data_IF_017123819420
#
_entry.id   IF_017123819420
#
_cell.length_a   1.000
_cell.length_b   1.000
_cell.length_c   1.000
_cell.angle_alpha   90.00
_cell.angle_beta   90.00
_cell.angle_gamma   90.00
#
_symmetry.space_group_name_H-M   'P 1'
#
loop_
_entity.id
_entity.type
_entity.pdbx_description
1 polymer ?
#
# COMPACT_ATOMS: atom_id res chain seq x y z
N UNK A 1 -12.36 23.48 28.34
CA UNK A 1 -11.55 21.65 27.61
C UNK A 1 -10.14 22.15 27.89
N UNK A 2 -9.42 21.39 28.88
CA UNK A 2 -8.22 21.36 29.13
C UNK A 2 -7.12 20.92 28.04
N UNK A 3 -5.88 21.81 27.77
CA UNK A 3 -4.65 21.14 26.89
C UNK A 3 -4.38 19.57 26.77
N UNK A 4 -4.16 19.28 28.46
CA UNK A 4 -4.10 17.68 28.40
C UNK A 4 -5.21 16.77 27.89
N UNK A 5 -6.98 16.97 27.96
CA UNK A 5 -8.04 16.60 27.30
C UNK A 5 -7.63 16.45 26.13
N UNK A 6 -7.01 17.43 25.31
CA UNK A 6 -7.08 16.86 23.74
C UNK A 6 -5.85 16.53 23.66
N UNK A 7 -4.79 16.78 24.09
CA UNK A 7 -3.88 15.18 24.08
C UNK A 7 -4.00 14.58 24.30
N UNK A 8 -4.89 13.39 25.72
CA UNK A 8 -5.07 12.76 25.80
C UNK A 8 -6.17 12.04 24.65
N UNK A 9 -7.15 12.21 24.25
CA UNK A 9 -7.94 11.93 22.58
C UNK A 9 -7.45 11.72 21.35
N UNK A 10 -6.13 12.80 21.43
CA UNK A 10 -5.36 12.40 20.18
C UNK A 10 -4.29 11.24 19.90
N UNK A 11 -3.81 10.94 21.41
CA UNK A 11 -2.96 10.27 21.94
C UNK A 11 -3.81 8.56 21.59
N UNK A 12 -5.17 8.64 22.54
CA UNK A 12 -5.77 7.40 22.02
C UNK A 12 -6.36 7.37 20.64
N UNK A 13 -6.59 7.99 19.93
CA UNK A 13 -6.87 8.11 18.59
C UNK A 13 -6.10 7.29 17.55
N UNK A 14 -4.62 7.96 18.22
CA UNK A 14 -3.68 7.47 17.00
C UNK A 14 -3.12 5.78 17.54
N UNK A 15 -3.18 5.69 19.24
CA UNK A 15 -3.24 3.87 19.24
C UNK A 15 -3.87 3.65 18.81
N UNK A 16 -5.30 3.93 18.58
CA UNK A 16 -6.84 2.98 18.04
C UNK A 16 -5.95 3.09 16.24
N UNK A 17 -5.86 3.68 15.73
CA UNK A 17 -5.50 3.90 14.17
C UNK A 17 -4.29 2.74 14.21
N UNK A 18 -3.17 2.49 14.62
CA UNK A 18 -2.39 1.78 14.83
C UNK A 18 -2.50 0.26 14.95
N UNK A 19 -3.08 -0.07 15.89
CA UNK A 19 -4.05 -0.70 16.65
C UNK A 19 -4.50 -1.50 14.77
N UNK A 20 -5.72 -0.77 14.29
CA UNK A 20 -6.39 -0.92 13.27
C UNK A 20 -5.60 -1.62 12.26
N UNK A 21 -4.17 -0.28 12.09
CA UNK A 21 -3.74 -0.94 10.89
C UNK A 21 -2.80 -2.11 10.84
N UNK A 22 -2.55 -2.96 12.24
CA UNK A 22 -1.76 -4.00 11.98
C UNK A 22 -2.90 -5.53 12.36
N UNK A 23 -4.27 -5.34 12.69
CA UNK A 23 -5.29 -5.99 12.53
C UNK A 23 -5.69 -6.20 10.99
N UNK A 24 -5.87 -5.42 9.95
CA UNK A 24 -5.99 -5.21 8.41
C UNK A 24 -4.61 -5.94 8.06
N UNK A 25 -3.30 -5.39 8.07
CA UNK A 25 -2.52 -6.28 7.96
C UNK A 25 -2.22 -7.41 8.24
N UNK A 26 -2.76 -8.07 9.64
CA UNK A 26 -2.33 -9.67 9.73
C UNK A 26 -3.62 -10.21 8.72
N UNK A 27 -5.28 -9.42 9.09
CA UNK A 27 -6.35 -10.18 8.07
C UNK A 27 -6.01 -10.10 6.79
N UNK A 28 -5.68 -9.36 5.83
CA UNK A 28 -5.54 -9.86 4.78
C UNK A 28 -4.36 -10.36 4.51
N UNK A 29 -3.01 -10.45 4.92
CA UNK A 29 -1.56 -11.32 5.16
C UNK A 29 -2.59 -12.93 5.51
N UNK A 30 -3.38 -13.11 6.26
CA UNK A 30 -4.26 -14.29 6.27
C UNK A 30 -5.33 -14.85 5.09
N UNK A 31 -5.75 -14.11 4.55
CA UNK A 31 -6.78 -14.16 3.07
C UNK A 31 -6.05 -14.62 2.17
N UNK A 32 -4.51 -13.97 1.72
CA UNK A 32 -3.64 -14.02 0.60
C UNK A 32 -3.66 -15.43 0.67
N UNK A 33 -2.84 -15.73 1.89
CA UNK A 33 -2.00 -16.99 2.48
C UNK A 33 -3.28 -18.35 2.07
N UNK A 34 -4.24 -17.87 2.75
CA UNK A 34 -5.56 -19.24 2.47
C UNK A 34 -5.68 -19.06 0.95
N UNK A 35 -5.83 -18.24 0.07
CA UNK A 35 -5.65 -18.46 -1.51
C UNK A 35 -4.56 -18.87 -2.24
N UNK A 36 -3.70 -18.40 -1.56
CA UNK A 36 -2.25 -19.05 -2.06
C UNK A 36 -2.25 -20.69 -1.88
N UNK A 37 -2.86 -20.64 -0.73
CA UNK A 37 -2.68 -22.42 0.07
C UNK A 37 -3.96 -23.40 -0.82
N UNK A 38 -4.89 -22.25 -0.92
CA UNK A 38 -6.23 -23.26 -1.91
C UNK A 38 -5.17 -23.03 -3.12
N UNK A 39 -4.83 -22.56 -4.05
CA UNK A 39 -3.95 -22.54 -5.27
C UNK A 39 -3.05 -23.67 -5.14
N UNK A 40 -2.40 -23.90 -3.99
CA UNK A 40 -1.35 -24.95 -3.95
C UNK A 40 -1.97 -26.70 -3.87
N UNK A 41 -3.62 -26.62 -3.35
CA UNK A 41 -4.19 -27.54 -3.04
C UNK A 41 -4.97 -28.15 -4.29
N UNK A 42 -5.44 -26.78 -4.99
CA UNK A 42 -5.92 -27.35 -5.99
C UNK A 42 -5.42 -27.84 -7.42
N UNK A 43 -3.51 -27.57 -7.18
CA UNK A 43 -3.00 -27.42 -8.69
C UNK A 43 -2.52 -28.99 -8.24
N UNK A 44 -2.29 -29.62 -7.02
CA UNK A 44 -1.96 -30.79 -7.10
C UNK A 44 -3.33 -31.62 -7.43
N UNK A 45 -3.89 -31.32 -7.04
CA UNK A 45 -5.00 -31.97 -7.90
C UNK A 45 -5.91 -32.33 -9.20
N UNK A 46 -6.07 -31.22 -9.54
CA UNK A 46 -6.58 -30.93 -11.00
C UNK A 46 -5.60 -29.30 -11.61
N UNK A 47 -4.56 -29.57 -11.94
CA UNK A 47 -3.71 -28.84 -12.94
C UNK A 47 -4.67 -27.65 -14.40
N UNK A 48 -5.91 -27.60 -14.03
CA UNK A 48 -6.36 -27.07 -14.90
C UNK A 48 -6.48 -25.38 -14.99
N UNK A 49 -5.96 -24.75 -16.56
CA UNK A 49 -5.47 -23.66 -16.63
C UNK A 49 -6.87 -22.68 -16.40
N UNK A 50 -7.83 -22.49 -16.83
CA UNK A 50 -9.47 -22.61 -16.85
C UNK A 50 -9.70 -22.30 -15.36
N UNK A 51 -9.62 -22.72 -14.26
CA UNK A 51 -9.59 -22.44 -12.97
C UNK A 51 -8.59 -21.33 -12.22
N UNK A 52 -7.21 -21.90 -12.68
CA UNK A 52 -6.14 -21.14 -11.91
C UNK A 52 -5.97 -19.79 -12.81
N UNK A 53 -5.96 -19.32 -13.59
CA UNK A 53 -6.59 -17.86 -14.69
C UNK A 53 -6.67 -16.78 -13.75
N UNK A 54 -8.42 -17.26 -13.37
CA UNK A 54 -9.58 -16.42 -13.08
C UNK A 54 -8.92 -16.39 -11.17
N UNK A 55 -8.77 -17.62 -10.95
CA UNK A 55 -8.28 -17.58 -9.39
C UNK A 55 -6.83 -16.28 -9.17
N UNK A 56 -5.99 -16.03 -9.75
CA UNK A 56 -4.56 -15.95 -9.66
C UNK A 56 -5.15 -14.32 -9.86
N UNK A 57 -6.16 -14.08 -11.06
CA UNK A 57 -6.45 -12.58 -11.03
C UNK A 57 -7.07 -12.33 -9.84
N UNK A 58 -8.56 -12.88 -9.56
CA UNK A 58 -9.03 -12.52 -8.05
C UNK A 58 -7.64 -12.11 -7.03
N UNK A 59 -6.59 -13.02 -6.68
CA UNK A 59 -6.01 -13.05 -5.56
C UNK A 59 -4.95 -11.28 -6.00
N UNK A 60 -4.74 -11.37 -7.35
CA UNK A 60 -3.75 -10.27 -7.70
C UNK A 60 -4.91 -8.74 -7.00
N UNK A 61 -6.02 -9.02 -7.17
CA UNK A 61 -7.50 -8.00 -7.51
C UNK A 61 -7.26 -7.84 -6.14
N UNK A 62 -7.13 -8.27 -5.05
CA UNK A 62 -7.44 -8.14 -3.65
C UNK A 62 -6.25 -8.10 -2.87
N UNK A 63 -5.09 -8.06 -3.39
CA UNK A 63 -3.24 -7.84 -3.24
C UNK A 63 -3.75 -6.05 -3.39
N UNK A 64 -3.77 -5.81 -4.64
CA UNK A 64 -3.70 -4.34 -5.11
C UNK A 64 -4.97 -3.34 -4.48
N UNK A 65 -6.16 -4.02 -4.08
CA UNK A 65 -7.45 -3.21 -3.29
C UNK A 65 -6.44 -3.15 -1.94
N UNK A 66 -5.40 -4.17 -1.20
CA UNK A 66 -4.94 -3.92 -0.12
C UNK A 66 -3.92 -3.17 0.14
N UNK A 67 -3.11 -3.01 -1.19
CA UNK A 67 -1.74 -2.30 -1.05
C UNK A 67 -2.54 -0.98 -1.32
N UNK A 68 -3.52 -0.40 -2.07
CA UNK A 68 -4.35 0.97 -2.11
C UNK A 68 -4.66 1.44 -0.79
N UNK A 69 -5.73 0.85 -0.06
CA UNK A 69 -5.95 0.66 1.59
C UNK A 69 -4.95 0.94 2.36
N UNK A 70 -3.74 0.55 2.42
CA UNK A 70 -2.57 0.55 3.09
C UNK A 70 -1.60 1.48 3.09
N UNK A 71 -1.95 2.00 1.65
CA UNK A 71 -1.49 3.10 0.95
C UNK A 71 -1.85 4.15 1.69
N UNK A 72 -3.28 4.61 1.69
CA UNK A 72 -4.14 5.58 2.36
C UNK A 72 -4.24 5.63 3.47
N UNK A 73 -4.16 4.11 4.40
CA UNK A 73 -4.08 4.59 5.78
C UNK A 73 -2.78 4.89 6.40
N UNK A 74 -2.16 4.78 5.67
CA UNK A 74 -0.28 4.95 5.96
C UNK A 74 -0.84 6.78 6.59
N UNK A 75 -0.95 7.41 4.74
CA UNK A 75 -0.68 8.70 4.88
C UNK A 75 -1.82 9.32 5.93
N UNK A 76 -2.74 8.73 6.52
CA UNK A 76 -3.49 8.84 7.69
C UNK A 76 -2.67 9.14 9.16
N UNK A 77 -2.15 8.25 9.01
CA UNK A 77 -1.66 7.50 10.14
C UNK A 77 -0.24 8.37 10.69
N UNK A 78 0.18 8.86 9.28
CA UNK A 78 0.95 9.86 9.50
C UNK A 78 0.67 11.89 9.79
N UNK A 79 -0.24 11.88 9.50
CA UNK A 79 -0.69 12.96 10.37
C UNK A 79 -0.96 12.74 11.28
N UNK A 80 -1.82 12.22 12.22
CA UNK A 80 -2.00 11.59 13.22
C UNK A 80 -0.83 12.13 14.13
N UNK A 81 0.12 11.17 13.44
CA UNK A 81 1.17 10.79 14.62
C UNK A 81 2.21 12.46 14.15
N UNK A 82 1.83 12.71 13.41
CA UNK A 82 2.24 14.42 13.04
C UNK A 82 2.14 15.52 14.50
N UNK A 83 0.70 15.21 14.44
CA UNK A 83 -0.29 16.01 15.52
C UNK A 83 0.19 15.43 16.91
N UNK A 84 0.32 14.45 16.79
CA UNK A 84 0.75 13.86 18.73
C UNK A 84 1.95 14.06 18.29
N UNK A 85 3.28 14.57 17.80
CA UNK A 85 4.18 15.18 18.47
C UNK A 85 4.41 16.80 18.73
N UNK A 86 3.13 17.01 18.61
CA UNK A 86 3.52 18.73 18.60
C UNK A 86 2.29 18.88 19.68
N UNK A 87 1.66 17.59 20.41
CA UNK A 87 0.97 18.07 21.61
C UNK A 87 1.34 17.35 22.61
N UNK A 88 1.90 16.11 22.76
CA UNK A 88 2.79 15.71 23.80
C UNK A 88 4.23 15.26 23.09
N UNK A 89 4.39 16.12 24.07
CA UNK A 89 6.15 16.50 24.52
C UNK A 89 6.97 16.04 25.24
N UNK A 90 6.42 15.09 25.81
CA UNK A 90 6.98 13.65 26.18
C UNK A 90 6.86 12.98 25.12
N UNK A 91 6.59 12.46 24.68
CA UNK A 91 6.59 11.57 22.80
C UNK A 91 7.51 11.63 21.96
N UNK A 92 7.32 13.20 21.87
CA UNK A 92 8.15 13.87 20.66
C UNK A 92 9.68 13.59 21.41
N UNK A 93 10.05 14.20 22.50
CA UNK A 93 11.19 14.03 23.20
C UNK A 93 11.80 12.11 23.52
N UNK A 94 11.23 11.48 23.69
CA UNK A 94 11.25 10.02 23.26
C UNK A 94 11.82 9.70 21.97
N UNK A 95 10.73 10.11 20.86
CA UNK A 95 11.08 9.77 19.66
C UNK A 95 12.62 10.64 19.10
N UNK A 96 12.96 11.96 19.44
CA UNK A 96 14.01 12.60 19.40
C UNK A 96 15.25 11.59 20.37
N UNK A 97 15.50 11.31 21.20
CA UNK A 97 16.19 10.62 21.74
C UNK A 97 16.69 9.10 21.17
N UNK A 98 15.52 8.64 20.49
CA UNK A 98 15.66 7.04 19.96
C UNK A 98 15.86 7.48 18.44
N UNK A 99 15.77 8.77 17.74
CA UNK A 99 15.84 8.51 16.07
C UNK A 99 17.64 8.58 15.75
N UNK A 100 18.63 9.41 16.89
CA UNK A 100 19.14 9.65 16.83
C UNK A 100 19.90 10.87 16.24
N UNK A 101 21.19 11.17 16.08
CA UNK A 101 21.29 12.70 15.73
C UNK A 101 21.21 12.90 14.19
N UNK A 102 20.37 13.64 13.68
CA UNK A 102 20.14 14.07 12.12
C UNK A 102 18.61 13.25 11.33
N UNK A 103 18.26 12.09 12.42
CA UNK A 103 17.06 11.50 11.48
C UNK A 103 15.93 12.34 12.15
N UNK A 104 14.82 12.47 11.74
CA UNK A 104 13.44 13.02 11.81
C UNK A 104 12.34 11.82 12.50
N UNK A 105 12.88 10.77 12.17
CA UNK A 105 11.71 9.65 11.75
C UNK A 105 12.60 8.54 12.84
N UNK A 106 12.30 8.45 14.06
CA UNK A 106 11.82 7.46 14.79
C UNK A 106 11.10 6.20 14.15
N UNK A 107 10.26 6.36 13.01
CA UNK A 107 9.48 5.50 12.98
C UNK A 107 9.55 4.57 11.19
N UNK A 108 11.29 4.69 11.39
CA UNK A 108 12.27 4.00 10.05
C UNK A 108 11.97 2.29 9.71
N UNK A 109 10.96 1.86 10.61
CA UNK A 109 10.78 0.27 10.45
C UNK A 109 9.34 -0.32 10.10
N UNK A 110 8.57 0.31 10.55
CA UNK A 110 7.43 -0.01 10.60
C UNK A 110 6.89 0.49 8.97
N UNK A 111 7.24 1.57 8.57
CA UNK A 111 6.85 1.91 6.42
C UNK A 111 7.22 0.74 6.13
N UNK A 112 8.53 0.35 5.94
CA UNK A 112 9.15 -0.36 5.29
C UNK A 112 8.35 -2.27 5.03
N UNK A 113 8.33 -2.30 6.60
CA UNK A 113 7.65 -3.77 7.19
C UNK A 113 5.84 -3.38 6.10
N UNK A 114 5.15 -2.52 6.36
CA UNK A 114 3.89 -2.21 6.61
C UNK A 114 3.58 -2.21 4.46
N UNK A 115 4.08 -1.84 4.00
CA UNK A 115 4.53 -1.86 2.23
C UNK A 115 5.08 -3.49 1.75
N UNK A 116 6.25 -3.73 2.42
CA UNK A 116 6.55 -5.24 1.83
C UNK A 116 5.52 -6.08 1.94
N UNK A 117 5.15 -6.53 2.80
CA UNK A 117 4.05 -7.67 3.00
C UNK A 117 3.23 -7.63 1.93
N UNK A 118 2.26 -6.09 1.34
CA UNK A 118 1.53 -6.49 0.46
C UNK A 118 2.34 -6.45 -1.01
N UNK A 119 3.23 -5.91 -1.36
CA UNK A 119 4.15 -6.05 -2.33
C UNK A 119 4.81 -7.15 -2.37
N UNK A 120 5.00 -8.10 -1.39
CA UNK A 120 5.48 -9.51 -1.28
C UNK A 120 4.33 -10.19 -2.34
N UNK A 121 3.06 -10.30 -1.36
CA UNK A 121 2.31 -10.90 -2.42
C UNK A 121 1.91 -10.21 -3.44
N UNK A 122 2.06 -9.27 -4.25
CA UNK A 122 1.91 -8.93 -5.33
C UNK A 122 2.64 -9.31 -6.57
N UNK A 123 3.76 -9.56 -5.87
CA UNK A 123 4.70 -9.83 -6.92
C UNK A 123 4.80 -11.54 -6.99
N UNK A 124 4.05 -11.99 -5.68
CA UNK A 124 4.27 -13.57 -6.18
C UNK A 124 2.62 -13.57 -6.68
N UNK A 125 1.71 -13.15 -6.70
CA UNK A 125 0.46 -13.52 -7.56
C UNK A 125 1.08 -13.21 -9.24
N UNK A 126 1.60 -11.96 -9.70
CA UNK A 126 2.11 -11.38 -10.89
C UNK A 126 3.22 -12.29 -11.57
N UNK A 127 4.03 -13.00 -10.57
CA UNK A 127 4.63 -14.16 -10.80
C UNK A 127 4.05 -15.89 -11.16
N UNK A 128 3.31 -16.24 -10.45
CA UNK A 128 2.23 -16.82 -10.47
C UNK A 128 1.39 -17.21 -12.06
N UNK A 129 1.07 -15.78 -12.28
CA UNK A 129 0.81 -15.80 -13.58
C UNK A 129 0.93 -15.45 -14.58
N UNK A 130 2.26 -14.65 -14.66
CA UNK A 130 3.12 -14.59 -15.19
C UNK A 130 3.65 -16.55 -15.99
N UNK A 131 4.03 -17.07 -14.77
CA UNK A 131 4.52 -18.66 -15.05
C UNK A 131 3.17 -19.30 -15.74
N UNK A 132 2.16 -19.36 -15.29
CA UNK A 132 0.69 -19.56 -16.30
C UNK A 132 0.43 -19.21 -17.30
N UNK A 133 1.07 -18.20 -17.68
CA UNK A 133 0.77 -17.92 -19.20
C UNK A 133 2.16 -18.53 -19.82
N UNK A 134 3.19 -18.46 -19.07
CA UNK A 134 4.23 -18.89 -19.90
C UNK A 134 4.33 -20.87 -20.13
N UNK A 135 3.54 -20.84 -19.45
CA UNK A 135 3.06 -22.84 -19.22
C UNK A 135 2.37 -23.18 -20.53
N UNK A 136 1.37 -22.17 -21.22
CA UNK A 136 0.49 -22.49 -22.13
C UNK A 136 1.67 -22.57 -23.26
N UNK A 137 2.64 -22.10 -23.37
CA UNK A 137 3.46 -22.13 -25.33
C UNK A 137 4.00 -23.20 -25.13
N UNK A 138 2.84 -24.69 -25.44
CA UNK A 138 3.41 -25.66 -26.33
C UNK A 138 4.34 -25.39 -27.30
N UNK A 139 5.20 -25.73 -28.01
CA UNK A 139 5.59 -24.94 -29.55
C UNK A 139 4.57 -25.30 -30.74
N UNK A 140 3.69 -25.14 -30.98
CA UNK A 140 3.21 -25.24 -32.54
C UNK A 140 1.97 -24.66 -32.74
N UNK A 141 3.03 -23.31 -33.56
CA UNK A 141 1.90 -22.91 -34.42
C UNK A 141 1.68 -21.06 -34.44
N UNK A 142 3.25 -20.81 -35.07
CA UNK A 142 2.95 -19.25 -35.60
C UNK A 142 2.92 -17.26 -35.26
N UNK A 143 3.83 -17.24 -34.71
CA UNK A 143 3.91 -16.08 -35.40
C UNK A 143 2.68 -14.38 -35.23
N UNK A 144 1.42 -14.69 -34.72
CA UNK A 144 0.31 -13.82 -34.30
C UNK A 144 0.53 -13.35 -33.24
N UNK A 145 0.21 -12.44 -32.63
CA UNK A 145 -0.20 -11.48 -31.33
C UNK A 145 -1.38 -12.60 -30.64
N UNK A 146 -0.60 -13.70 -30.09
CA UNK A 146 -1.00 -14.19 -29.24
C UNK A 146 -2.15 -13.59 -28.39
N UNK A 147 -3.86 -14.14 -27.99
CA UNK A 147 -4.19 -13.62 -26.99
C UNK A 147 -3.54 -13.60 -25.30
N UNK A 148 -2.38 -14.39 -25.34
CA UNK A 148 -1.76 -14.30 -24.39
C UNK A 148 -0.84 -12.99 -23.85
N UNK A 149 -0.09 -12.95 -24.64
CA UNK A 149 0.52 -11.55 -25.23
C UNK A 149 0.02 -10.49 -24.49
N UNK A 150 -1.29 -10.48 -25.83
CA UNK A 150 -2.64 -9.38 -25.24
C UNK A 150 -2.74 -9.15 -24.25
N UNK A 151 -3.01 -10.10 -23.30
CA UNK A 151 -3.18 -10.32 -21.81
C UNK A 151 -1.92 -9.87 -20.99
N UNK A 152 -0.61 -10.32 -21.30
CA UNK A 152 0.59 -9.63 -20.72
C UNK A 152 0.80 -8.28 -20.62
N UNK A 153 0.31 -7.81 -21.78
CA UNK A 153 0.50 -6.39 -22.04
C UNK A 153 -0.24 -5.97 -21.41
N UNK A 154 -1.72 -5.95 -21.56
CA UNK A 154 -2.78 -5.57 -20.89
C UNK A 154 -2.39 -5.40 -19.36
N UNK A 155 -1.95 -6.77 -18.75
CA UNK A 155 -1.45 -6.42 -17.10
C UNK A 155 -0.39 -5.84 -17.07
N UNK A 156 0.78 -5.62 -17.61
CA UNK A 156 1.75 -4.58 -17.31
C UNK A 156 1.14 -3.18 -18.05
N UNK A 157 0.58 -2.89 -18.46
CA UNK A 157 -0.29 -1.81 -18.73
C UNK A 157 -1.23 -1.55 -17.47
N UNK A 158 -1.77 -2.70 -17.23
CA UNK A 158 -2.84 -2.26 -15.85
C UNK A 158 -2.16 -2.29 -14.73
N UNK A 159 -1.03 -2.93 -14.67
CA UNK A 159 0.31 -2.71 -13.22
C UNK A 159 1.00 -1.09 -13.58
N UNK A 160 1.01 -0.87 -14.72
CA UNK A 160 1.59 0.02 -14.84
C UNK A 160 0.85 1.55 -14.90
N UNK A 161 -0.31 1.09 -14.98
CA UNK A 161 -1.52 2.67 -15.10
C UNK A 161 -1.51 2.81 -13.90
N UNK A 162 -1.54 1.50 -12.69
CA UNK A 162 -1.84 1.63 -11.00
C UNK A 162 -1.00 2.32 -10.24
N UNK A 163 0.50 2.05 -10.93
CA UNK A 163 1.66 2.41 -10.00
C UNK A 163 1.60 3.87 -10.71
N UNK A 164 0.83 4.28 -12.27
CA UNK A 164 1.04 5.85 -12.69
C UNK A 164 -0.10 6.12 -11.25
N UNK A 165 -1.51 5.72 -11.53
CA UNK A 165 -3.02 6.36 -10.68
C UNK A 165 -1.80 6.74 -9.33
N UNK A 166 -1.60 5.72 -8.43
CA UNK A 166 -1.01 5.78 -7.55
C UNK A 166 0.17 7.39 -7.15
N UNK A 167 0.73 7.22 -8.65
CA UNK A 167 1.79 8.60 -8.47
C UNK A 167 1.09 9.67 -8.46
N UNK A 168 0.25 10.07 -9.52
CA UNK A 168 -0.06 10.86 -9.34
C UNK A 168 -1.37 11.44 -8.21
N UNK A 169 -2.27 10.57 -7.36
CA UNK A 169 -2.48 10.31 -6.69
C UNK A 169 -1.05 11.43 -5.30
N UNK A 170 -0.16 10.88 -5.42
CA UNK A 170 0.80 11.58 -4.42
C UNK A 170 1.15 12.80 -4.72
N UNK A 171 0.92 13.20 -6.08
CA UNK A 171 1.40 14.68 -6.56
C UNK A 171 0.09 15.72 -6.24
N UNK A 172 -1.14 14.82 -6.61
CA UNK A 172 -1.77 16.11 -6.01
C UNK A 172 -2.22 16.22 -4.69
N UNK A 173 -1.82 15.32 -3.50
CA UNK A 173 -1.38 15.06 -2.17
C UNK A 173 -0.54 16.28 -1.99
N UNK A 174 0.52 16.25 -2.58
CA UNK A 174 2.01 17.13 -2.60
C UNK A 174 1.20 19.07 -3.48
N UNK A 175 0.51 18.84 -3.88
CA UNK A 175 0.29 19.96 -4.43
C UNK A 175 -0.72 20.66 -3.65
N UNK A 176 -1.58 19.66 -3.00
CA UNK A 176 -2.77 20.09 -2.03
C UNK A 176 -2.70 20.77 -1.23
N UNK A 177 -0.93 20.08 -0.77
CA UNK A 177 -0.21 20.40 0.81
C UNK A 177 0.59 21.61 0.64
N UNK A 178 1.15 21.96 -0.90
CA UNK A 178 2.13 23.08 -0.89
C UNK A 178 0.60 24.38 -1.37
N UNK A 179 -0.56 24.13 -1.78
CA UNK A 179 -1.67 24.92 -1.90
C UNK A 179 -1.88 25.79 -0.25
N UNK A 180 -1.93 24.26 0.88
CA UNK A 180 -2.52 24.61 1.86
C UNK A 180 -1.82 25.54 2.59
N UNK A 181 -0.32 25.57 2.36
CA UNK A 181 0.78 25.37 3.12
C UNK A 181 1.52 27.11 2.30
N UNK A 182 0.86 27.63 1.43
CA UNK A 182 1.70 28.44 0.84
C UNK A 182 0.79 29.96 1.78
N UNK A 183 1.92 30.75 1.99
CA UNK A 183 0.91 31.98 2.97
C UNK A 183 0.67 33.12 2.11
N UNK A 184 -0.72 33.30 2.20
CA UNK A 184 -1.52 34.07 1.62
C UNK A 184 -0.43 35.39 1.25
N UNK A 185 0.12 35.99 0.50
CA UNK A 185 0.40 36.97 0.02
C UNK A 185 -0.14 38.17 0.71
N UNK A 186 1.06 39.04 1.61
CA UNK A 186 0.27 40.43 2.46
C UNK A 186 -1.04 41.10 1.40
N UNK A 187 -1.90 41.21 1.83
CA UNK A 187 -3.03 41.95 1.26
C UNK A 187 -1.85 43.59 1.12
N UNK A 188 -1.15 44.25 -0.04
CA UNK A 188 -0.65 45.25 -0.13
C UNK A 188 -1.12 46.28 1.09
N UNK A 189 -1.52 46.50 2.15
CA UNK A 189 -1.69 47.76 2.46
C UNK A 189 -1.02 49.36 1.90
N UNK A 190 -2.21 49.68 0.74
CA UNK A 190 -2.87 51.13 0.19
C UNK A 190 -3.22 51.48 0.40
N UNK A 191 -3.46 52.04 1.22
CA UNK A 191 -2.90 53.89 1.35
C UNK A 191 -4.14 54.36 0.61
#
# INVERSE_FOLDING_TARGET
>A
MTDADAANRVWQHGMHEEQLFHNRLNYFSFLETGLLSLCAILFNKEPSLTLFVPLTVVGLLFTLLWLLIQTRHWAYCQHVHRRARELVPDYRDTLAGWAGPGRSDGWSISRPLALAVPLLFAFTWVGFLAWLLLRTDNPATDAHITPERAAILALTLVLGWVVIRLRRAERRLKEVRAAVNSPAAPRSAGA
#
